data_IF_289229261696
#
_entry.id   IF_289229261696
#
_cell.length_a   1.000
_cell.length_b   1.000
_cell.length_c   1.000
_cell.angle_alpha   90.00
_cell.angle_beta   90.00
_cell.angle_gamma   90.00
#
_symmetry.space_group_name_H-M   'P 1'
#
loop_
_entity.id
_entity.type
_entity.pdbx_description
1 polymer ?
#
# COMPACT_ATOMS: atom_id res chain seq x y z
N UNK A 1 -23.04 -24.82 31.30
CA UNK A 1 -22.98 -23.75 29.81
C UNK A 1 -21.43 -23.80 29.21
N UNK A 2 -20.87 -24.09 28.33
CA UNK A 2 -19.49 -23.78 28.05
C UNK A 2 -18.97 -22.47 27.56
N UNK A 3 -18.18 -22.00 28.52
CA UNK A 3 -17.62 -20.55 28.23
C UNK A 3 -16.57 -21.04 27.65
N UNK A 4 -15.15 -21.91 27.46
CA UNK A 4 -14.57 -22.67 27.16
C UNK A 4 -14.39 -22.75 25.76
N UNK A 5 -15.47 -23.32 25.28
CA UNK A 5 -15.71 -23.16 23.72
C UNK A 5 -15.64 -21.56 23.33
N UNK A 6 -16.35 -20.87 23.57
CA UNK A 6 -16.22 -19.77 22.79
C UNK A 6 -15.10 -19.09 23.20
N UNK A 7 -14.49 -18.73 24.53
CA UNK A 7 -12.93 -18.19 23.99
C UNK A 7 -11.91 -19.00 22.96
N UNK A 8 -12.48 -19.79 23.06
CA UNK A 8 -11.48 -20.65 22.32
C UNK A 8 -11.66 -20.23 20.51
N UNK A 9 -12.56 -20.16 20.13
CA UNK A 9 -13.09 -19.76 18.83
C UNK A 9 -12.89 -18.40 18.84
N UNK A 10 -13.41 -17.63 19.43
CA UNK A 10 -12.75 -16.46 19.05
C UNK A 10 -11.27 -15.60 19.36
N UNK A 11 -10.91 -16.56 20.29
CA UNK A 11 -9.14 -16.22 20.03
C UNK A 11 -8.25 -16.61 18.19
N UNK A 12 -9.20 -18.20 18.02
CA UNK A 12 -8.70 -18.48 16.68
C UNK A 12 -9.10 -17.55 15.62
N UNK A 13 -10.51 -16.63 15.93
CA UNK A 13 -10.29 -16.16 14.98
C UNK A 13 -9.94 -14.11 14.44
N UNK A 14 -9.68 -14.05 15.86
CA UNK A 14 -8.06 -13.17 16.63
C UNK A 14 -6.65 -13.62 15.45
N UNK A 15 -6.51 -14.66 16.01
CA UNK A 15 -4.98 -15.11 15.74
C UNK A 15 -4.81 -14.92 14.05
N UNK A 16 -6.23 -15.65 13.22
CA UNK A 16 -6.04 -15.49 12.00
C UNK A 16 -5.82 -14.36 11.53
N UNK A 17 -6.75 -13.24 11.77
CA UNK A 17 -7.08 -11.74 11.68
C UNK A 17 -5.36 -11.49 11.43
N UNK A 18 -4.67 -11.12 12.51
CA UNK A 18 -3.46 -10.58 12.77
C UNK A 18 -2.26 -11.51 12.04
N UNK A 19 -2.37 -12.55 11.43
CA UNK A 19 -1.46 -13.17 10.06
C UNK A 19 -1.71 -12.77 9.13
N UNK A 20 -3.05 -12.12 8.74
CA UNK A 20 -3.44 -11.25 7.76
C UNK A 20 -2.80 -10.07 7.63
N UNK A 21 -2.87 -9.34 8.77
CA UNK A 21 -2.35 -8.05 9.33
C UNK A 21 -0.88 -8.00 8.52
N UNK A 22 0.18 -9.07 9.07
CA UNK A 22 1.40 -8.95 8.98
C UNK A 22 1.92 -9.48 7.59
N UNK A 23 1.07 -9.96 7.01
CA UNK A 23 1.15 -11.31 6.06
C UNK A 23 2.06 -10.26 4.81
N UNK A 24 1.31 -9.49 4.31
CA UNK A 24 2.32 -8.50 3.47
C UNK A 24 3.50 -8.09 4.14
N UNK A 25 3.69 -7.57 5.04
CA UNK A 25 5.02 -7.45 5.36
C UNK A 25 6.06 -8.47 5.53
N UNK A 26 5.47 -9.78 5.75
CA UNK A 26 6.55 -10.39 5.98
C UNK A 26 7.00 -11.28 4.48
N UNK A 27 5.94 -11.01 3.28
CA UNK A 27 6.16 -11.26 2.52
C UNK A 27 7.87 -10.24 1.41
N UNK A 28 7.35 -9.20 1.91
CA UNK A 28 8.30 -7.92 1.59
C UNK A 28 9.63 -7.62 2.33
N UNK A 29 9.68 -8.42 3.66
CA UNK A 29 11.10 -8.68 4.44
C UNK A 29 11.76 -10.28 3.63
N UNK A 30 10.97 -11.16 3.09
CA UNK A 30 11.10 -11.86 2.45
C UNK A 30 11.76 -12.00 1.09
N UNK A 31 11.13 -10.97 0.17
CA UNK A 31 11.57 -10.81 -0.87
C UNK A 31 12.55 -9.50 -0.84
N UNK A 32 12.37 -8.92 -0.19
CA UNK A 32 13.63 -7.71 -0.49
C UNK A 32 14.85 -8.10 0.75
N UNK A 33 14.73 -8.27 1.76
CA UNK A 33 15.72 -8.60 3.04
C UNK A 33 16.31 -10.07 2.64
N UNK A 34 15.76 -11.36 2.70
CA UNK A 34 16.38 -12.42 2.78
C UNK A 34 16.89 -12.79 1.40
N UNK A 35 16.00 -12.94 0.34
CA UNK A 35 16.06 -13.21 -1.34
C UNK A 35 16.90 -11.67 -1.71
N UNK A 36 17.04 -10.75 -1.65
CA UNK A 36 17.48 -9.55 -2.15
C UNK A 36 17.16 -9.29 -3.78
N UNK A 37 15.50 -9.42 -3.62
CA UNK A 37 15.32 -9.66 -5.27
C UNK A 37 13.64 -9.00 -5.15
N UNK A 38 13.46 -8.02 -6.06
CA UNK A 38 12.20 -7.26 -6.05
C UNK A 38 11.25 -7.80 -6.89
N UNK A 39 12.02 -8.79 -7.98
CA UNK A 39 10.88 -9.54 -8.71
C UNK A 39 9.97 -10.66 -7.97
N UNK A 40 11.26 -11.55 -6.88
CA UNK A 40 10.51 -12.46 -6.03
C UNK A 40 9.47 -11.35 -4.84
N UNK A 41 9.89 -10.34 -4.67
CA UNK A 41 9.20 -9.62 -3.46
C UNK A 41 7.87 -9.23 -4.00
N UNK A 42 7.70 -8.84 -5.43
CA UNK A 42 6.51 -8.51 -5.88
C UNK A 42 5.65 -9.37 -6.34
N UNK A 43 6.40 -10.89 -6.91
CA UNK A 43 5.61 -12.22 -6.52
C UNK A 43 4.98 -12.54 -5.26
N UNK A 44 5.74 -12.73 -4.68
CA UNK A 44 5.43 -13.12 -2.91
C UNK A 44 4.19 -11.85 -2.40
N UNK A 45 4.11 -10.82 -2.49
CA UNK A 45 3.49 -9.84 -2.31
C UNK A 45 2.13 -9.74 -2.99
N UNK A 46 2.49 -9.88 -4.46
CA UNK A 46 0.86 -9.47 -5.10
C UNK A 46 0.36 -10.89 -5.25
N UNK A 47 0.91 -11.76 -5.01
CA UNK A 47 0.43 -13.13 -4.72
C UNK A 47 -0.28 -13.71 -3.49
N UNK A 48 0.23 -12.89 -2.29
CA UNK A 48 -0.69 -12.62 -0.85
C UNK A 48 -1.49 -11.79 -1.15
N UNK A 49 -1.58 -10.40 -1.62
CA UNK A 49 -2.90 -9.80 -1.71
C UNK A 49 -3.95 -9.95 -2.37
N UNK A 50 -3.50 -11.19 -3.72
CA UNK A 50 -4.39 -11.86 -4.44
C UNK A 50 -5.32 -13.14 -3.48
N UNK A 51 -4.36 -13.68 -3.62
CA UNK A 51 -4.69 -15.13 -3.26
C UNK A 51 -5.42 -15.29 -1.52
N UNK A 52 -5.15 -14.45 -1.03
CA UNK A 52 -5.64 -14.42 0.07
C UNK A 52 -7.21 -13.89 0.57
N UNK A 53 -7.59 -12.95 -0.14
CA UNK A 53 -9.16 -12.59 -0.31
C UNK A 53 -9.59 -13.81 -0.96
N UNK A 54 -9.26 -14.60 -2.01
CA UNK A 54 -9.80 -15.59 -2.30
C UNK A 54 -10.11 -16.74 -1.90
N UNK A 55 -9.05 -17.00 -0.94
CA UNK A 55 -8.62 -18.98 -0.16
C UNK A 55 -10.22 -18.22 1.02
N UNK A 56 -10.23 -17.14 1.75
CA UNK A 56 -11.18 -16.64 2.13
C UNK A 56 -12.58 -16.48 2.03
N UNK A 57 -12.93 -16.96 0.52
CA UNK A 57 -13.76 -16.53 -0.33
C UNK A 57 -14.46 -14.66 0.08
N UNK A 58 -13.61 -14.11 0.47
CA UNK A 58 -14.27 -12.74 0.70
C UNK A 58 -13.70 -11.43 0.04
N UNK A 59 -13.38 -11.87 -1.19
CA UNK A 59 -13.14 -11.10 -2.31
C UNK A 59 -14.41 -9.76 -2.68
N UNK A 60 -13.72 -8.61 -2.47
CA UNK A 60 -14.63 -7.22 -2.02
C UNK A 60 -15.31 -6.84 -3.10
N UNK A 61 -15.87 -7.67 -4.33
CA UNK A 61 -16.72 -7.70 -5.45
C UNK A 61 -17.48 -6.79 -5.18
N UNK A 62 -17.99 -6.16 -4.38
CA UNK A 62 -19.91 -5.24 -4.14
C UNK A 62 -18.73 -3.60 -3.76
N UNK A 63 -17.64 -3.69 -3.63
CA UNK A 63 -17.14 -2.83 -3.11
C UNK A 63 -16.31 -2.01 -4.25
N UNK A 64 -16.37 -2.46 -5.87
CA UNK A 64 -16.01 -1.84 -6.56
C UNK A 64 -17.32 -1.08 -8.02
N UNK A 65 -17.97 -0.39 -6.65
CA UNK A 65 -18.90 0.58 -7.02
C UNK A 65 -18.62 2.14 -7.77
N UNK A 66 -18.49 1.80 -8.54
CA UNK A 66 -17.82 3.39 -9.74
C UNK A 66 -19.47 4.10 -9.69
N UNK A 67 -18.61 5.70 -9.17
CA UNK A 67 -19.95 6.21 -8.83
C UNK A 67 -18.95 7.78 -9.11
N UNK A 68 -19.99 9.13 -9.81
CA UNK A 68 -18.86 10.02 -10.54
C UNK A 68 -18.65 10.92 -8.96
N UNK A 69 -19.18 11.30 -7.55
CA UNK A 69 -18.54 11.37 -6.34
C UNK A 69 -17.40 10.66 -5.86
N UNK A 70 -16.93 9.27 -6.36
CA UNK A 70 -15.71 8.60 -6.34
C UNK A 70 -15.29 8.94 -6.87
N UNK A 71 -15.14 8.89 -8.30
CA UNK A 71 -14.16 9.74 -9.26
C UNK A 71 -13.91 10.62 -9.29
N UNK A 72 -14.76 11.88 -9.00
CA UNK A 72 -14.26 12.96 -8.21
C UNK A 72 -13.44 13.52 -7.42
N UNK A 73 -14.11 12.63 -5.97
CA UNK A 73 -13.16 12.51 -4.56
C UNK A 73 -11.55 11.96 -5.11
N UNK A 74 -11.64 10.56 -5.80
CA UNK A 74 -10.25 10.40 -6.35
C UNK A 74 -9.83 10.68 -6.89
N UNK A 75 -10.24 11.75 -8.17
CA UNK A 75 -9.28 12.76 -8.66
C UNK A 75 -8.61 13.67 -8.16
N UNK A 76 -9.55 14.55 -7.07
CA UNK A 76 -9.40 15.51 -6.77
C UNK A 76 -7.88 15.27 -5.61
N UNK A 77 -8.26 14.43 -4.88
CA UNK A 77 -7.68 13.65 -3.39
C UNK A 77 -6.00 13.59 -4.30
N UNK A 78 -6.29 12.33 -5.45
CA UNK A 78 -4.74 12.06 -6.08
C UNK A 78 -4.39 12.77 -6.75
N UNK A 79 -5.00 13.72 -7.05
CA UNK A 79 -4.12 15.19 -7.82
C UNK A 79 -3.51 15.80 -6.79
N UNK A 80 -4.35 15.99 -5.25
CA UNK A 80 -3.50 16.72 -4.25
C UNK A 80 -2.00 15.67 -3.68
N UNK A 81 -2.42 14.54 -3.79
CA UNK A 81 -1.42 13.64 -3.31
C UNK A 81 -0.27 13.55 -4.28
N UNK A 82 -0.02 13.47 -5.45
CA UNK A 82 0.62 13.80 -6.76
C UNK A 82 1.54 15.08 -6.50
N UNK A 83 0.96 16.38 -6.39
CA UNK A 83 1.54 17.53 -5.92
C UNK A 83 2.59 17.34 -4.92
N UNK A 84 1.92 16.75 -3.56
CA UNK A 84 2.58 16.69 -2.49
C UNK A 84 4.05 16.13 -3.02
N UNK A 85 3.52 14.93 -3.15
CA UNK A 85 4.36 13.78 -3.72
C UNK A 85 5.79 14.57 -4.93
N UNK A 86 5.11 14.84 -5.68
CA UNK A 86 6.10 15.15 -6.78
C UNK A 86 6.64 16.58 -6.49
N UNK A 87 5.85 17.17 -6.57
CA UNK A 87 6.09 18.97 -5.79
C UNK A 87 6.99 18.88 -4.81
N UNK A 88 6.34 17.68 -3.79
CA UNK A 88 7.98 18.04 -2.67
C UNK A 88 9.26 17.63 -2.62
N UNK A 89 9.13 16.57 -3.42
CA UNK A 89 10.36 15.90 -3.95
C UNK A 89 11.37 16.48 -5.38
N UNK A 90 10.48 17.79 -5.85
CA UNK A 90 11.03 18.34 -6.71
C UNK A 90 11.63 19.85 -6.29
N UNK A 91 11.00 19.91 -4.88
CA UNK A 91 11.62 21.40 -4.34
C UNK A 91 12.92 20.40 -3.09
N UNK A 92 12.51 19.41 -2.18
CA UNK A 92 13.60 18.68 -1.24
C UNK A 92 14.27 17.92 -1.49
N UNK A 93 14.75 17.27 -2.66
CA UNK A 93 15.41 15.72 -2.97
C UNK A 93 16.59 15.65 -2.42
N UNK A 94 17.29 17.01 -2.75
CA UNK A 94 18.82 17.43 -2.53
C UNK A 94 18.95 17.14 -1.08
N UNK A 95 17.96 17.58 -0.23
CA UNK A 95 17.88 16.91 1.23
C UNK A 95 17.34 15.66 1.77
N UNK A 96 16.61 14.76 0.79
CA UNK A 96 16.23 13.74 1.26
C UNK A 96 16.25 12.44 0.63
N UNK A 97 17.07 12.75 -0.41
CA UNK A 97 17.50 11.75 -1.49
C UNK A 97 19.30 11.41 -1.58
N UNK A 98 20.06 10.05 -1.60
CA UNK A 98 20.82 10.43 -2.56
C UNK A 98 21.02 10.01 -3.65
N UNK A 99 20.76 10.64 -4.51
CA UNK A 99 20.47 10.68 -6.30
C UNK A 99 21.36 9.29 -6.45
N UNK A 100 22.52 9.84 -6.37
CA UNK A 100 23.39 8.75 -7.46
C UNK A 100 23.70 6.78 -6.82
N UNK A 101 23.02 7.33 -4.97
CA UNK A 101 22.96 6.17 -4.59
C UNK A 101 21.67 5.00 -5.00
N UNK A 102 20.53 5.99 -5.28
CA UNK A 102 19.47 5.71 -5.43
C UNK A 102 19.27 5.52 -7.07
N UNK A 103 20.21 5.51 -7.72
CA UNK A 103 20.39 4.90 -9.33
C UNK A 103 20.94 4.08 -8.91
N UNK A 104 22.19 3.69 -8.64
CA UNK A 104 22.60 2.34 -8.49
C UNK A 104 21.40 1.21 -8.03
N UNK A 105 21.05 1.42 -6.53
CA UNK A 105 19.78 1.16 -6.08
C UNK A 105 19.02 0.01 -7.34
N UNK A 106 18.20 1.58 -7.98
CA UNK A 106 17.15 0.73 -9.07
C UNK A 106 17.93 0.02 -10.63
N UNK A 107 19.32 0.60 -10.61
CA UNK A 107 20.03 -0.54 -11.51
C UNK A 107 19.96 -2.27 -10.69
N UNK A 108 20.37 -1.92 -9.36
CA UNK A 108 21.24 -3.34 -8.92
C UNK A 108 19.11 -4.48 -8.81
N UNK A 109 18.27 -3.58 -8.80
CA UNK A 109 16.52 -3.92 -8.79
C UNK A 109 16.19 -4.27 -10.22
N UNK A 110 16.79 -3.83 -11.21
CA UNK A 110 16.43 -4.48 -12.50
C UNK A 110 15.69 -3.47 -13.00
N UNK A 111 15.61 -1.92 -12.47
CA UNK A 111 14.74 -0.80 -13.09
C UNK A 111 15.65 -0.20 -13.94
N UNK A 112 15.91 -0.72 -15.16
CA UNK A 112 16.97 0.08 -16.42
C UNK A 112 16.08 -0.94 -17.74
N UNK A 113 16.19 0.11 -18.39
CA UNK A 113 15.72 -0.49 -19.92
C UNK A 113 14.26 -1.11 -19.85
N UNK A 114 14.03 -2.03 -20.10
CA UNK A 114 12.77 -2.91 -20.21
C UNK A 114 12.49 -3.63 -18.94
N UNK A 115 12.89 -3.13 -17.84
CA UNK A 115 12.09 -2.83 -16.50
C UNK A 115 11.38 -2.28 -16.09
N UNK A 116 12.29 -0.72 -16.56
CA UNK A 116 11.54 0.45 -16.10
C UNK A 116 9.90 0.69 -16.62
N UNK A 117 9.82 0.10 -18.03
CA UNK A 117 8.30 -0.52 -18.27
C UNK A 117 7.19 -0.94 -17.56
N UNK A 118 8.00 -2.18 -16.82
CA UNK A 118 7.30 -3.05 -16.40
C UNK A 118 6.96 -2.60 -14.35
N UNK A 119 8.05 -1.64 -14.31
CA UNK A 119 8.14 -0.82 -12.81
C UNK A 119 6.52 0.20 -12.27
N UNK A 120 6.55 0.97 -14.11
CA UNK A 120 5.49 1.86 -13.95
C UNK A 120 4.17 1.20 -14.51
N UNK A 121 4.10 -0.24 -15.01
CA UNK A 121 2.91 -0.76 -15.11
C UNK A 121 2.36 -1.31 -13.82
N UNK A 122 3.44 -1.68 -12.92
CA UNK A 122 3.35 -2.61 -11.41
C UNK A 122 2.64 -1.29 -10.69
N UNK A 123 3.43 -0.14 -10.95
CA UNK A 123 2.94 1.21 -10.14
C UNK A 123 1.51 1.56 -10.47
N UNK A 124 1.74 1.71 -11.23
CA UNK A 124 0.18 2.64 -11.96
C UNK A 124 -1.51 1.81 -12.02
N UNK A 125 -0.81 0.39 -12.62
CA UNK A 125 -1.72 -0.18 -12.58
C UNK A 125 -2.25 -1.64 -11.25
N UNK A 126 -1.34 -2.54 -11.04
CA UNK A 126 -1.38 -3.54 -10.49
C UNK A 126 -1.09 -2.86 -8.99
N UNK A 127 -0.21 -2.64 -8.65
CA UNK A 127 0.03 -1.56 -7.10
C UNK A 127 -1.62 -1.28 -6.35
N UNK A 128 -1.97 -0.22 -7.36
CA UNK A 128 -3.00 0.47 -6.21
C UNK A 128 -4.66 -0.39 -6.10
N UNK A 129 -4.57 -1.21 -7.17
CA UNK A 129 -5.89 -2.09 -7.40
C UNK A 129 -5.31 -3.15 -6.19
N UNK A 130 -4.77 -3.77 -6.25
CA UNK A 130 -4.69 -5.05 -5.43
C UNK A 130 -4.19 -4.50 -4.01
N UNK A 131 -3.29 -3.54 -3.73
CA UNK A 131 -3.40 -3.33 -2.46
C UNK A 131 -4.88 -2.49 -1.85
N UNK A 132 -5.65 -1.40 -2.53
CA UNK A 132 -6.72 -1.04 -2.09
C UNK A 132 -7.80 -2.61 -1.99
N UNK A 133 -8.17 -2.79 -2.88
CA UNK A 133 -8.24 -4.76 -3.01
C UNK A 133 -8.30 -5.27 -1.43
N UNK A 134 -7.09 -5.32 -0.98
CA UNK A 134 -6.79 -6.26 -0.35
C UNK A 134 -7.26 -5.63 1.47
N UNK A 135 -6.48 -4.19 1.13
CA UNK A 135 -6.56 -3.19 2.54
C UNK A 135 -8.18 -2.62 2.77
N UNK A 136 -8.74 -2.11 1.86
CA UNK A 136 -10.33 -1.22 1.92
C UNK A 136 -11.35 -1.99 1.63
N UNK A 137 -10.64 -2.99 0.53
CA UNK A 137 -11.30 -3.87 0.40
C UNK A 137 -12.06 -5.34 1.56
N UNK A 138 -10.66 -6.11 1.23
CA UNK A 138 -10.97 -7.24 2.17
C UNK A 138 -10.60 -7.33 3.70
N UNK A 139 -9.47 -6.32 4.04
CA UNK A 139 -9.46 -6.33 5.64
C UNK A 139 -10.49 -5.27 6.31
N UNK A 140 -10.42 -4.40 5.38
CA UNK A 140 -11.07 -3.00 6.43
C UNK A 140 -12.58 -3.68 6.38
N UNK A 141 -13.37 -4.71 5.49
CA UNK A 141 -14.74 -5.05 5.77
C UNK A 141 -14.73 -6.47 6.77
N UNK A 142 -13.62 -7.33 6.32
CA UNK A 142 -13.59 -8.11 7.69
C UNK A 142 -13.24 -7.68 9.01
N UNK A 143 -12.33 -6.62 9.21
CA UNK A 143 -12.36 -6.02 10.66
C UNK A 143 -13.45 -5.42 11.14
N UNK A 144 -14.06 -4.33 10.18
CA UNK A 144 -15.29 -3.81 10.53
C UNK A 144 -16.69 -4.79 10.63
N UNK A 145 -16.74 -6.05 11.07
CA UNK A 145 -17.94 -6.63 11.20
C UNK A 145 -17.47 -6.18 12.76
N UNK A 146 -16.40 -6.39 13.67
CA UNK A 146 -16.17 -6.65 14.65
C UNK A 146 -15.63 -5.52 15.76
N UNK A 147 -15.48 -4.57 15.06
CA UNK A 147 -14.46 -3.41 15.41
C UNK A 147 -14.93 -2.21 14.81
N UNK A 148 -15.12 -0.66 15.69
CA UNK A 148 -15.36 0.48 15.16
C UNK A 148 -14.95 0.95 13.84
N UNK A 149 -15.28 1.70 12.94
CA UNK A 149 -14.30 2.07 11.55
C UNK A 149 -13.40 3.25 11.99
N UNK A 150 -13.54 3.97 13.28
CA UNK A 150 -11.89 4.40 13.39
C UNK A 150 -11.07 3.45 13.95
N UNK A 151 -11.04 2.32 14.75
CA UNK A 151 -10.04 1.31 15.19
C UNK A 151 -9.58 0.69 13.65
N UNK A 152 -10.76 0.39 12.61
CA UNK A 152 -10.16 -0.52 11.41
C UNK A 152 -9.73 0.42 10.72
N UNK A 153 -9.79 1.48 10.49
CA UNK A 153 -9.19 2.71 9.83
C UNK A 153 -7.33 2.71 9.83
N UNK A 154 -7.37 2.96 11.49
CA UNK A 154 -6.63 2.95 11.98
C UNK A 154 -5.10 1.87 12.13
N UNK A 155 -6.04 0.28 12.30
CA UNK A 155 -5.16 -1.07 12.57
C UNK A 155 -4.43 -1.31 10.65
N UNK A 156 -6.26 -1.06 9.58
CA UNK A 156 -5.58 -1.62 8.24
C UNK A 156 -4.17 -0.07 8.04
N UNK A 157 -4.31 1.13 8.58
CA UNK A 157 -3.48 2.12 7.54
C UNK A 157 -1.87 1.84 8.27
N UNK A 158 -1.82 1.43 9.76
CA UNK A 158 -0.29 1.10 10.13
C UNK A 158 -0.15 0.36 9.86
N UNK A 159 -0.80 -1.26 9.40
CA UNK A 159 0.14 -1.95 8.45
C UNK A 159 -0.26 -2.10 6.99
N UNK A 160 -0.79 -1.44 7.11
CA UNK A 160 -0.50 -0.74 5.20
C UNK A 160 1.02 0.31 5.07
N UNK A 161 1.30 0.67 6.41
CA UNK A 161 2.47 1.60 6.10
C UNK A 161 3.64 0.50 6.78
N UNK A 162 3.25 -0.25 7.76
CA UNK A 162 4.63 -1.02 8.09
C UNK A 162 5.30 -1.82 7.00
N UNK A 163 4.65 -2.27 6.23
CA UNK A 163 5.55 -3.19 4.89
C UNK A 163 6.20 -1.74 3.78
N UNK A 164 5.68 -0.68 3.97
CA UNK A 164 6.45 0.36 2.89
C UNK A 164 7.62 0.90 3.79
N UNK A 165 7.74 0.97 4.89
CA UNK A 165 8.68 0.94 6.02
C UNK A 165 10.27 -0.08 5.13
N UNK A 166 9.90 -1.07 4.76
CA UNK A 166 11.35 -1.89 4.17
C UNK A 166 11.56 -1.72 2.84
N UNK A 167 10.28 -0.87 1.96
CA UNK A 167 10.84 -1.00 0.76
C UNK A 167 11.09 1.41 0.85
N UNK A 168 11.00 1.86 1.48
CA UNK A 168 11.12 3.33 2.08
C UNK A 168 12.39 3.52 2.08
N UNK A 169 12.74 2.51 3.26
CA UNK A 169 13.97 2.52 4.27
C UNK A 169 15.57 2.40 3.13
N UNK A 170 15.64 2.00 1.94
CA UNK A 170 16.58 1.98 1.32
C UNK A 170 16.61 3.34 0.52
N UNK A 171 15.29 3.98 0.63
CA UNK A 171 15.56 5.06 -0.79
C UNK A 171 15.82 6.50 -0.25
N UNK A 172 15.42 6.84 0.75
CA UNK A 172 15.90 7.64 1.70
C UNK A 172 16.88 7.72 2.15
N UNK A 173 17.51 8.94 2.37
CA UNK A 173 18.69 9.10 3.64
C UNK A 173 18.54 9.09 5.22
N UNK A 174 19.11 8.16 5.95
CA UNK A 174 19.21 8.57 7.48
C UNK A 174 18.16 8.24 7.95
N UNK A 175 17.56 9.53 8.94
CA UNK A 175 16.40 10.03 9.46
C UNK A 175 14.95 10.41 8.49
N UNK A 176 15.66 10.51 7.32
CA UNK A 176 14.34 10.80 6.35
C UNK A 176 13.59 9.41 5.92
N UNK A 177 14.24 8.43 5.80
CA UNK A 177 13.76 6.72 5.53
C UNK A 177 12.59 6.90 6.84
N UNK A 178 12.79 7.28 8.20
CA UNK A 178 11.50 7.23 9.12
C UNK A 178 10.86 8.83 8.77
N UNK A 179 10.83 9.36 8.54
CA UNK A 179 10.08 10.56 8.21
C UNK A 179 9.38 10.53 6.90
N UNK A 180 9.59 10.09 6.03
CA UNK A 180 8.67 9.38 4.46
C UNK A 180 7.98 8.68 4.83
N UNK A 181 7.78 7.83 5.85
CA UNK A 181 6.78 6.93 6.56
C UNK A 181 5.59 7.39 6.43
N UNK A 182 5.66 8.82 7.54
CA UNK A 182 4.45 9.66 7.70
C UNK A 182 3.45 10.27 6.54
N UNK A 183 3.77 10.35 5.67
CA UNK A 183 3.02 10.67 4.25
C UNK A 183 2.41 9.81 4.07
N UNK A 184 2.66 8.39 3.82
CA UNK A 184 1.97 7.31 3.31
C UNK A 184 1.35 6.19 4.71
N UNK A 185 1.19 7.00 5.85
CA UNK A 185 0.43 6.65 7.12
C UNK A 185 -0.85 7.36 6.87
N UNK A 186 -0.63 8.81 6.31
CA UNK A 186 -1.72 9.86 6.12
C UNK A 186 -2.41 9.03 4.67
N UNK A 187 -2.07 8.65 4.03
CA UNK A 187 -2.67 8.63 2.62
C UNK A 187 -3.42 7.30 3.49
N UNK A 188 -3.15 6.26 3.93
CA UNK A 188 -3.47 5.34 4.61
C UNK A 188 -4.77 5.54 5.24
N UNK A 189 -4.59 6.32 6.05
CA UNK A 189 -5.69 7.10 7.25
C UNK A 189 -6.84 7.64 6.40
N UNK A 190 -6.51 8.33 5.22
CA UNK A 190 -7.54 9.44 4.30
C UNK A 190 -7.93 8.26 3.56
N UNK A 191 -7.66 7.12 2.84
CA UNK A 191 -8.07 6.46 1.91
C UNK A 191 -9.14 5.49 2.72
N UNK A 192 -8.70 4.80 3.84
CA UNK A 192 -9.43 4.32 4.79
C UNK A 192 -10.96 4.71 5.14
N UNK A 193 -10.59 6.64 5.17
CA UNK A 193 -11.92 7.15 5.74
C UNK A 193 -12.43 7.26 4.53
N UNK A 194 -12.56 7.47 3.33
CA UNK A 194 -12.84 7.56 2.34
C UNK A 194 -13.87 6.68 1.79
N UNK A 195 -13.15 4.92 1.75
CA UNK A 195 -13.85 4.00 1.26
C UNK A 195 -15.28 3.90 2.68
N UNK A 196 -14.87 4.21 4.13
CA UNK A 196 -15.68 4.17 5.28
C UNK A 196 -16.87 4.76 4.70
N UNK A 197 -16.65 6.35 4.51
CA UNK A 197 -17.70 7.30 3.87
C UNK A 197 -18.28 6.57 2.98
N UNK A 198 -17.71 6.09 1.81
CA UNK A 198 -18.62 5.58 0.00
C UNK A 198 -18.74 4.53 0.25
N UNK A 199 -18.24 3.50 0.89
CA UNK A 199 -18.70 1.97 1.06
C UNK A 199 -17.89 1.85 -0.58
N UNK A 200 -17.05 2.43 -1.18
CA UNK A 200 -16.39 2.15 -2.66
C UNK A 200 -14.88 2.50 -2.89
N UNK A 201 -14.34 1.52 -3.68
CA UNK A 201 -12.93 1.39 -4.07
C UNK A 201 -12.45 2.56 -4.54
N UNK A 202 -13.34 2.75 -5.62
CA UNK A 202 -12.93 3.88 -6.50
C UNK A 202 -12.61 5.35 -6.38
N UNK A 203 -12.64 5.73 -5.41
CA UNK A 203 -11.63 6.87 -5.14
C UNK A 203 -10.67 6.89 -4.13
N UNK A 204 -10.37 5.89 -3.59
CA UNK A 204 -8.71 5.10 -2.81
C UNK A 204 -8.12 3.92 -4.38
N UNK A 205 -9.00 3.82 -5.29
CA UNK A 205 -7.92 3.28 -6.42
C UNK A 205 -7.19 4.61 -7.34
N UNK A 206 -8.39 5.86 -7.77
CA UNK A 206 -7.78 6.62 -8.62
C UNK A 206 -6.74 7.56 -7.78
N UNK A 207 -7.24 7.15 -6.26
CA UNK A 207 -6.22 8.55 -5.68
C UNK A 207 -4.94 8.15 -5.23
N UNK A 208 -4.97 6.68 -5.28
CA UNK A 208 -3.64 5.69 -5.21
C UNK A 208 -3.13 5.62 -6.50
N UNK A 209 -3.65 5.91 -7.69
CA UNK A 209 -2.95 5.37 -9.07
C UNK A 209 -2.13 6.94 -8.94
N UNK A 210 -2.76 8.20 -8.74
CA UNK A 210 -2.31 9.42 -8.76
C UNK A 210 -1.15 9.86 -8.14
N UNK A 211 -1.25 8.98 -7.12
CA UNK A 211 -0.27 9.49 -5.41
C UNK A 211 1.18 8.56 -6.64
N UNK A 212 1.10 7.04 -7.16
CA UNK A 212 2.24 6.42 -7.75
C UNK A 212 2.51 6.76 -9.18
N UNK A 213 1.65 7.86 -9.18
CA UNK A 213 2.06 8.44 -10.55
C UNK A 213 3.35 10.09 -10.30
N UNK A 214 3.00 10.43 -8.98
CA UNK A 214 3.52 11.41 -8.40
C UNK A 214 4.89 9.98 -8.10
N UNK A 215 4.85 9.74 -7.68
CA UNK A 215 6.99 8.72 -7.82
C UNK A 215 6.96 8.59 -9.25
N UNK A 216 6.21 7.96 -9.99
CA UNK A 216 7.32 7.80 -11.46
C UNK A 216 7.45 8.99 -12.08
N UNK A 217 7.01 10.29 -12.07
CA UNK A 217 7.49 11.34 -12.14
C UNK A 217 8.76 11.82 -11.41
N UNK A 218 9.15 11.59 -9.97
CA UNK A 218 9.88 11.71 -9.40
C UNK A 218 11.44 11.17 -9.62
N UNK A 219 10.98 9.84 -9.99
CA UNK A 219 11.44 8.66 -10.99
C UNK A 219 12.30 9.36 -11.66
N UNK A 220 11.54 10.05 -13.16
CA UNK A 220 11.82 10.12 -14.06
C UNK A 220 12.51 11.26 -14.41
N UNK A 221 11.75 12.18 -13.94
CA UNK A 221 12.56 13.89 -13.67
C UNK A 221 13.31 14.00 -12.66
N UNK A 222 13.71 13.43 -11.60
CA UNK A 222 14.95 13.96 -11.06
C UNK A 222 15.83 12.48 -9.98
N UNK A 223 15.49 11.35 -10.57
CA UNK A 223 16.24 10.50 -10.53
C UNK A 223 16.95 9.76 -11.49
N UNK A 224 16.37 9.41 -12.65
CA UNK A 224 16.89 9.14 -13.45
C UNK A 224 17.61 9.92 -14.33
#
# INVERSE_FOLDING_TARGET
MNGIGWKKQSRRKDLASYVRLIGPTLMIFMGLQLFGSVAITFLLFYAWLLLVPFIDQAFPAQSFKVTKQGIILGLASGALFFLFIYGGLNWLHIYFLKIDQLRVLLLDWGFAGEGEFWLVLVLLVANPILEEVYWRGYMHEKLRIQRSAMYTIWLTSCFYTLYHLLSVFPIFQGIYSLIAILPVLAAGLFWGFIREKTGSLTAPIIGHILSDLGIVCVYWFIVR
#
